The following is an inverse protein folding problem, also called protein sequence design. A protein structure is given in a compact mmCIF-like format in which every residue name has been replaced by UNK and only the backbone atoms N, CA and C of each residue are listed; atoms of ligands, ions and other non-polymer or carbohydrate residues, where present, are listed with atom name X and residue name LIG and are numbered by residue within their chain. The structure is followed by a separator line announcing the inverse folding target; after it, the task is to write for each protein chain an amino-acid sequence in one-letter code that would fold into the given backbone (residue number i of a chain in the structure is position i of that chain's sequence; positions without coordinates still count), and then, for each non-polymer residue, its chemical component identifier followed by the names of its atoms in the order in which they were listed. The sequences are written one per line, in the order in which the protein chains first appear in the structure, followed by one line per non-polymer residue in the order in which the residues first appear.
data_IF_873939963482
#
_entry.id   IF_873939963482
#
_cell.length_a   1.000
_cell.length_b   1.000
_cell.length_c   1.000
_cell.angle_alpha   90.00
_cell.angle_beta   90.00
_cell.angle_gamma   90.00
#
_symmetry.space_group_name_H-M   'P 1'
#
loop_
_entity.id
_entity.type
_entity.pdbx_description
1 polymer ?
#
# COMPACT_ATOMS: atom_id res chain seq x y z
N UNK A 1 -17.73 -0.73 20.58
CA UNK A 1 -17.06 -2.08 20.77
C UNK A 1 -15.69 -1.76 21.16
N UNK A 2 -14.63 -1.08 21.49
CA UNK A 2 -13.31 -1.04 21.65
C UNK A 2 -13.29 -0.70 22.79
N UNK A 3 -14.20 0.28 23.07
CA UNK A 3 -13.90 0.83 24.47
C UNK A 3 -14.35 -0.02 26.01
N UNK A 4 -14.86 -1.26 25.55
CA UNK A 4 -15.64 -2.26 26.12
C UNK A 4 -14.50 -3.66 26.30
N UNK A 5 -13.66 -3.63 25.38
CA UNK A 5 -12.65 -4.02 25.22
C UNK A 5 -11.42 -3.80 26.33
N UNK A 6 -11.16 -2.25 26.48
CA UNK A 6 -10.23 -2.00 27.25
C UNK A 6 -10.57 -1.49 28.58
N UNK A 7 -11.85 -1.92 29.16
CA UNK A 7 -12.43 -2.27 29.84
C UNK A 7 -12.37 -3.53 31.08
N UNK A 8 -12.35 -4.51 30.08
CA UNK A 8 -11.81 -6.13 30.02
C UNK A 8 -10.69 -6.36 30.75
N UNK A 9 -9.69 -5.87 30.30
CA UNK A 9 -8.34 -5.69 30.32
C UNK A 9 -7.71 -5.30 31.34
N UNK A 10 -8.58 -3.42 32.14
CA UNK A 10 -7.99 -3.26 33.52
C UNK A 10 -8.64 -4.21 34.41
N UNK A 11 -9.63 -4.54 34.25
CA UNK A 11 -10.39 -5.83 35.22
C UNK A 11 -9.78 -7.08 35.26
N UNK A 12 -8.82 -7.28 34.16
CA UNK A 12 -8.10 -8.24 34.31
C UNK A 12 -6.60 -7.80 34.85
N UNK A 13 -6.40 -7.40 35.36
CA UNK A 13 -5.09 -6.27 36.12
C UNK A 13 -3.74 -6.15 35.02
N UNK A 14 -4.25 -5.98 34.01
CA UNK A 14 -3.04 -5.70 33.02
C UNK A 14 -3.14 -4.05 32.91
N UNK A 15 -1.68 -3.58 33.58
CA UNK A 15 -1.62 -2.34 33.78
C UNK A 15 -1.02 -2.10 32.34
N UNK A 16 -1.65 -1.16 31.50
CA UNK A 16 -1.09 -0.30 30.02
C UNK A 16 0.34 0.45 30.92
N UNK A 17 1.45 -0.35 30.65
CA UNK A 17 2.69 0.77 30.35
C UNK A 17 2.41 1.65 29.48
N UNK A 18 2.04 3.48 29.94
CA UNK A 18 2.63 4.19 29.03
C UNK A 18 4.32 4.18 29.19
N UNK A 19 4.88 3.57 28.61
CA UNK A 19 6.69 3.97 28.63
C UNK A 19 5.97 5.70 28.00
N UNK A 20 6.20 6.25 28.58
CA UNK A 20 6.76 7.93 28.40
C UNK A 20 8.02 7.75 28.75
N UNK A 21 8.83 7.51 27.37
CA UNK A 21 10.72 7.97 27.39
C UNK A 21 10.34 8.95 26.66
N UNK A 22 10.68 10.29 27.81
CA UNK A 22 11.13 11.24 27.17
C UNK A 22 11.90 11.17 25.86
N UNK A 23 11.47 11.12 24.76
CA UNK A 23 12.38 11.13 23.36
C UNK A 23 11.22 11.77 22.35
N UNK A 24 11.55 13.17 22.07
CA UNK A 24 10.96 14.02 20.78
C UNK A 24 9.99 13.30 20.33
N UNK A 25 8.72 13.71 20.32
CA UNK A 25 7.67 13.16 20.01
C UNK A 25 7.29 13.23 18.59
N UNK A 26 7.45 12.37 17.58
CA UNK A 26 7.28 11.92 15.81
C UNK A 26 5.64 11.69 16.39
N UNK A 27 5.39 12.59 15.86
CA UNK A 27 3.73 12.99 15.38
C UNK A 27 3.83 11.62 13.89
N UNK A 28 3.93 10.69 14.15
CA UNK A 28 3.43 9.69 13.83
C UNK A 28 1.71 9.82 13.52
N UNK A 29 1.41 10.07 12.33
CA UNK A 29 -0.04 10.47 11.80
C UNK A 29 -0.48 9.17 10.89
N UNK A 30 -1.67 8.88 11.25
CA UNK A 30 -2.19 7.54 11.22
C UNK A 30 -3.36 7.73 10.98
N UNK A 31 -4.26 7.43 9.58
CA UNK A 31 -6.14 6.82 9.69
C UNK A 31 -6.57 5.57 9.08
N UNK A 32 -7.54 5.27 9.34
CA UNK A 32 -8.15 4.25 8.81
C UNK A 32 -9.20 4.46 7.98
N UNK A 33 -9.20 3.80 6.98
CA UNK A 33 -9.93 3.65 5.80
C UNK A 33 -11.18 2.93 5.40
N UNK A 34 -12.02 2.74 4.59
CA UNK A 34 -12.60 1.80 4.48
C UNK A 34 -12.78 1.56 2.94
N UNK A 35 -13.42 0.68 2.37
CA UNK A 35 -13.09 0.71 0.94
C UNK A 35 -14.03 2.03 0.09
N UNK A 36 -14.79 2.35 0.67
CA UNK A 36 -15.62 3.43 0.22
C UNK A 36 -15.02 4.95 0.52
N UNK A 37 -14.67 5.21 1.06
CA UNK A 37 -13.79 6.39 1.66
C UNK A 37 -12.59 6.85 1.25
N UNK A 38 -11.65 5.62 1.15
CA UNK A 38 -10.07 5.78 0.38
C UNK A 38 -9.49 6.38 -1.16
N UNK A 39 -10.26 6.01 -1.78
CA UNK A 39 -10.17 6.35 -3.13
C UNK A 39 -9.54 7.94 -3.14
N UNK A 40 -10.29 8.65 -2.53
CA UNK A 40 -9.93 10.12 -2.78
C UNK A 40 -8.50 10.65 -1.98
N UNK A 41 -8.12 10.27 -0.94
CA UNK A 41 -7.08 10.38 -0.46
C UNK A 41 -5.66 9.89 -0.98
N UNK A 42 -6.04 8.74 -0.85
CA UNK A 42 -5.08 7.71 -2.00
C UNK A 42 -4.70 8.55 -3.05
N UNK A 43 -5.42 8.34 -3.78
CA UNK A 43 -5.23 9.40 -5.16
C UNK A 43 -4.34 10.45 -5.34
N UNK A 44 -4.92 11.32 -4.30
CA UNK A 44 -4.38 12.73 -3.75
C UNK A 44 -2.34 12.52 -3.41
N UNK A 45 -2.03 11.11 -2.60
CA UNK A 45 -1.24 10.90 -2.49
C UNK A 45 -0.32 10.42 -3.40
N UNK A 46 -1.03 9.78 -4.45
CA UNK A 46 -0.25 8.87 -5.61
C UNK A 46 0.09 10.34 -7.09
N UNK A 47 -0.59 11.28 -6.77
CA UNK A 47 -0.01 12.26 -7.32
C UNK A 47 1.03 13.50 -6.87
N UNK A 48 0.69 13.17 -5.61
CA UNK A 48 1.80 14.42 -4.50
C UNK A 48 2.90 13.40 -4.32
N UNK A 49 3.42 12.66 -4.96
CA UNK A 49 4.52 11.85 -5.32
C UNK A 49 6.01 12.63 -6.37
N UNK A 50 6.94 12.95 -5.56
CA UNK A 50 8.50 13.47 -5.87
C UNK A 50 9.41 12.95 -6.50
N UNK A 51 9.56 11.84 -5.91
CA UNK A 51 10.50 10.90 -6.47
C UNK A 51 10.59 9.62 -6.60
N UNK A 52 9.35 8.97 -5.69
CA UNK A 52 9.34 7.26 -5.99
C UNK A 52 7.57 6.82 -5.38
N UNK A 53 7.56 5.96 -6.24
CA UNK A 53 6.25 4.58 -5.54
C UNK A 53 6.33 3.35 -5.86
N UNK A 54 6.22 2.74 -4.60
CA UNK A 54 6.53 1.41 -4.54
C UNK A 54 5.04 0.76 -4.20
N UNK A 55 4.53 -0.42 -5.07
CA UNK A 55 2.96 -0.79 -4.72
C UNK A 55 3.19 -2.47 -4.77
N UNK A 56 3.13 -2.81 -3.64
CA UNK A 56 2.62 -4.47 -3.66
C UNK A 56 1.40 -4.68 -3.78
N UNK A 57 1.13 -5.85 -4.50
CA UNK A 57 -0.49 -6.24 -4.74
C UNK A 57 0.12 -7.85 -5.02
N UNK A 58 -1.21 -9.03 -4.94
CA UNK A 58 -1.16 -10.02 -4.99
C UNK A 58 -1.74 -10.24 -6.58
N UNK A 59 -2.29 -8.99 -6.96
CA UNK A 59 -3.39 -9.84 -8.32
C UNK A 59 -4.05 -8.44 -8.88
N UNK A 60 -3.76 -8.39 -10.08
CA UNK A 60 -3.95 -6.93 -10.70
C UNK A 60 -5.75 -7.12 -11.78
N UNK A 61 -5.86 -5.76 -11.74
CA UNK A 61 -7.34 -5.55 -12.25
C UNK A 61 -7.30 -4.83 -13.46
N UNK A 62 -7.92 -5.30 -14.41
CA UNK A 62 -7.48 -4.44 -16.04
C UNK A 62 -8.03 -3.04 -15.65
N UNK A 63 -9.69 -2.97 -15.37
CA UNK A 63 -9.80 -1.61 -14.63
C UNK A 63 -8.85 -0.48 -13.92
N UNK A 64 -8.13 -1.19 -12.63
CA UNK A 64 -8.05 -0.52 -11.94
C UNK A 64 -6.16 -0.21 -12.55
N UNK A 65 -5.51 -1.08 -13.31
CA UNK A 65 -4.44 -0.63 -13.73
C UNK A 65 -4.36 0.58 -15.02
N UNK A 66 -5.69 0.43 -15.71
CA UNK A 66 -6.24 1.45 -16.57
C UNK A 66 -5.65 2.54 -15.70
N UNK A 67 -6.62 3.16 -15.04
CA UNK A 67 -6.86 4.22 -14.54
C UNK A 67 -5.70 4.66 -13.88
N UNK A 68 -4.89 3.45 -13.04
CA UNK A 68 -3.15 3.85 -12.66
C UNK A 68 -2.71 4.55 -13.95
N UNK A 69 -2.51 3.72 -15.15
CA UNK A 69 -1.86 4.00 -16.11
C UNK A 69 -2.29 5.69 -16.43
N UNK A 70 -3.50 5.85 -16.54
CA UNK A 70 -3.93 7.35 -16.79
C UNK A 70 -3.10 8.20 -15.66
N UNK A 71 -3.51 7.96 -14.76
CA UNK A 71 -2.66 9.29 -14.06
C UNK A 71 -1.46 9.25 -13.75
N UNK A 72 -0.66 7.95 -13.70
CA UNK A 72 1.30 7.58 -13.92
C UNK A 72 1.57 8.84 -14.58
N UNK A 73 1.18 8.49 -15.80
CA UNK A 73 1.92 9.44 -17.17
C UNK A 73 2.23 10.69 -16.41
N UNK A 74 1.35 11.43 -15.39
CA UNK A 74 1.82 12.74 -15.47
C UNK A 74 3.17 12.27 -14.39
N UNK A 75 3.12 11.98 -13.78
CA UNK A 75 4.63 11.26 -12.71
C UNK A 75 5.57 10.94 -13.43
N UNK A 76 5.51 10.14 -14.30
CA UNK A 76 6.55 9.46 -15.32
C UNK A 76 7.65 10.98 -16.14
N UNK A 77 6.70 11.41 -16.26
CA UNK A 77 7.62 12.49 -16.99
C UNK A 77 8.09 13.06 -16.36
N UNK A 78 7.69 13.84 -14.82
CA UNK A 78 7.99 14.48 -13.35
C UNK A 78 9.36 13.81 -12.96
N UNK A 79 9.34 12.54 -13.99
CA UNK A 79 10.90 11.72 -13.56
C UNK A 79 10.53 10.86 -11.72
N UNK A 80 8.98 10.70 -11.45
CA UNK A 80 8.55 9.82 -10.68
C UNK A 80 8.99 8.51 -10.62
N UNK A 81 10.04 7.74 -10.20
CA UNK A 81 10.42 5.92 -10.03
C UNK A 81 8.97 5.70 -9.91
N UNK A 82 8.50 4.68 -10.45
CA UNK A 82 7.36 3.92 -10.31
C UNK A 82 7.61 2.39 -10.36
N UNK A 83 7.10 1.47 -9.45
CA UNK A 83 7.58 0.18 -9.36
C UNK A 83 6.84 -0.37 -8.62
N UNK A 84 6.00 -1.98 -9.16
CA UNK A 84 4.90 -2.71 -9.01
C UNK A 84 5.30 -3.82 -8.70
N UNK A 85 5.71 -4.53 -7.27
CA UNK A 85 5.48 -6.31 -7.27
C UNK A 85 4.10 -7.02 -7.03
N UNK A 86 4.26 -7.90 -7.99
CA UNK A 86 2.86 -8.61 -7.96
C UNK A 86 3.48 -10.24 -7.67
N UNK A 87 2.41 -10.57 -7.58
CA UNK A 87 2.55 -12.25 -7.21
C UNK A 87 2.25 -13.11 -8.57
N UNK A 88 3.26 -13.54 -8.86
CA UNK A 88 3.64 -14.56 -9.51
C UNK A 88 2.24 -15.57 -10.08
N UNK A 89 1.57 -15.94 -10.91
CA UNK A 89 0.56 -16.61 -10.44
C UNK A 89 1.03 -18.43 -10.78
N UNK A 90 0.40 -19.00 -9.81
CA UNK A 90 0.53 -20.75 -10.04
C UNK A 90 -0.04 -21.40 -11.08
N UNK A 91 -1.08 -20.71 -12.00
CA UNK A 91 -1.77 -20.92 -12.94
C UNK A 91 -1.56 -20.20 -14.27
N UNK A 92 -0.97 -21.12 -15.18
CA UNK A 92 -1.04 -20.65 -16.42
C UNK A 92 -2.50 -19.95 -16.87
N UNK A 93 -3.58 -19.85 -16.41
CA UNK A 93 -4.45 -19.32 -16.86
C UNK A 93 -4.90 -17.67 -16.26
N UNK A 94 -4.70 -17.92 -15.08
CA UNK A 94 -4.26 -17.03 -14.08
C UNK A 94 -2.74 -15.94 -14.42
N UNK A 95 -1.68 -16.40 -14.75
CA UNK A 95 -0.88 -15.98 -15.65
C UNK A 95 -1.28 -15.09 -16.36
N UNK A 96 -2.06 -15.59 -17.89
CA UNK A 96 -2.81 -15.28 -18.89
C UNK A 96 -3.36 -13.93 -18.98
N UNK A 97 -3.94 -13.85 -17.66
CA UNK A 97 -5.03 -13.12 -17.30
C UNK A 97 -4.39 -11.63 -16.87
N UNK A 98 -3.60 -11.95 -16.43
CA UNK A 98 -2.93 -10.46 -15.53
C UNK A 98 -1.43 -10.04 -16.61
N UNK A 99 -1.21 -10.57 -17.29
CA UNK A 99 -0.10 -10.38 -18.19
C UNK A 99 -0.67 -9.18 -19.44
N UNK A 100 -1.69 -8.46 -19.58
CA UNK A 100 -1.73 -7.50 -20.44
C UNK A 100 -1.55 -6.59 -19.14
N UNK A 101 -2.16 -6.71 -18.23
CA UNK A 101 -2.11 -6.15 -17.18
C UNK A 101 -0.56 -5.62 -16.73
N UNK A 102 0.80 -6.15 -16.84
CA UNK A 102 1.61 -6.16 -16.65
C UNK A 102 2.00 -5.39 -18.12
N UNK A 103 1.94 -5.85 -19.44
CA UNK A 103 2.17 -4.77 -20.80
C UNK A 103 1.88 -3.81 -20.41
N UNK A 104 0.69 -3.31 -19.97
CA UNK A 104 0.38 -1.76 -19.70
C UNK A 104 1.05 -1.16 -18.96
N UNK A 105 1.33 -1.88 -18.03
CA UNK A 105 2.44 -1.01 -16.95
C UNK A 105 3.39 -0.67 -17.37
N UNK A 106 4.03 -1.42 -17.82
CA UNK A 106 5.42 -1.54 -19.01
C UNK A 106 5.86 -0.88 -20.17
N UNK A 107 5.08 -0.73 -20.94
CA UNK A 107 4.85 -0.03 -21.80
C UNK A 107 4.93 1.36 -22.05
N UNK A 108 4.61 2.30 -20.57
CA UNK A 108 4.81 3.42 -20.34
C UNK A 108 5.72 3.90 -18.95
N UNK A 109 7.10 2.67 -19.18
CA UNK A 109 8.21 2.66 -18.51
C UNK A 109 8.31 2.52 -16.32
N UNK A 110 6.95 2.32 -16.20
CA UNK A 110 6.45 1.60 -14.65
C UNK A 110 7.55 0.44 -14.31
N UNK A 111 8.15 0.09 -13.93
CA UNK A 111 8.89 -1.41 -13.48
C UNK A 111 8.25 -2.04 -13.05
N UNK A 112 7.33 -3.91 -13.22
CA UNK A 112 7.27 -4.48 -13.09
C UNK A 112 7.86 -5.79 -12.55
N UNK A 113 7.69 -6.24 -11.21
CA UNK A 113 8.60 -7.19 -10.48
C UNK A 113 7.53 -8.51 -9.90
N UNK A 114 7.71 -9.44 -10.99
CA UNK A 114 6.99 -10.51 -10.08
C UNK A 114 7.46 -11.42 -9.32
N UNK A 115 6.89 -11.78 -8.25
CA UNK A 115 7.84 -12.71 -7.14
C UNK A 115 6.25 -13.67 -6.54
N UNK A 116 6.75 -14.98 -6.01
CA UNK A 116 6.04 -15.65 -5.51
C UNK A 116 5.43 -15.59 -4.58
N UNK A 117 6.28 -14.94 -3.29
CA UNK A 117 5.58 -14.91 -2.32
C UNK A 117 4.74 -13.51 -1.81
N UNK A 118 4.29 -12.76 -2.51
CA UNK A 118 3.36 -11.54 -2.46
C UNK A 118 1.97 -11.99 -1.97
N UNK A 119 1.63 -11.35 -0.54
CA UNK A 119 0.56 -11.23 -0.28
C UNK A 119 -0.13 -10.22 0.53
N UNK A 120 1.09 -9.04 0.36
CA UNK A 120 1.09 -8.18 1.20
C UNK A 120 -0.22 -6.98 0.46
N UNK A 121 -0.19 -6.16 0.68
CA UNK A 121 -0.90 -5.07 -0.29
C UNK A 121 -1.00 -4.00 0.53
N UNK A 122 0.12 -3.42 -0.47
CA UNK A 122 1.34 -1.79 0.44
C UNK A 122 1.48 -0.84 -0.44
N UNK A 123 1.05 0.30 -0.43
CA UNK A 123 1.62 1.57 -1.29
C UNK A 123 2.64 2.01 -0.60
N UNK A 124 3.81 2.84 -1.16
CA UNK A 124 4.69 3.66 -0.33
C UNK A 124 4.95 4.63 -1.34
N UNK A 125 5.52 5.53 -0.98
CA UNK A 125 5.41 7.04 -1.72
C UNK A 125 5.85 8.06 -0.64
N UNK A 126 7.61 7.87 -1.87
CA UNK A 126 8.55 9.29 -1.63
C UNK A 126 9.09 8.39 0.25
N UNK A 127 9.19 7.21 0.49
CA UNK A 127 9.61 6.45 1.58
C UNK A 127 8.54 7.57 3.12
N UNK A 128 7.99 7.40 2.93
CA UNK A 128 7.65 8.78 3.90
C UNK A 128 6.11 8.53 4.19
N UNK A 129 5.13 8.28 2.74
CA UNK A 129 3.91 7.80 3.26
C UNK A 129 3.62 6.85 2.85
N UNK A 130 2.68 5.79 3.59
CA UNK A 130 2.51 4.10 3.47
C UNK A 130 0.80 4.20 3.65
N UNK A 131 0.46 3.42 2.65
CA UNK A 131 -1.15 2.80 3.05
C UNK A 131 -0.51 1.25 2.71
N UNK A 132 -1.30 0.38 3.84
CA UNK A 132 -1.00 -0.55 4.23
C UNK A 132 -2.49 -1.37 5.12
N UNK A 133 -3.10 -2.64 4.26
CA UNK A 133 -4.37 -3.11 5.00
C UNK A 133 -4.84 -4.44 3.93
N UNK A 134 -5.91 -4.77 3.78
CA UNK A 134 -6.42 -5.54 3.03
C UNK A 134 -7.68 -4.92 2.03
N UNK A 135 -7.13 -4.21 1.17
CA UNK A 135 -7.35 -3.02 0.04
C UNK A 135 -6.18 -3.16 -1.11
N UNK A 136 -6.66 -4.39 -2.20
CA UNK A 136 -5.90 -4.20 -3.47
C UNK A 136 -6.01 -2.86 -3.72
N UNK A 137 -5.19 -2.43 -4.23
CA UNK A 137 -5.33 -0.74 -4.88
C UNK A 137 -5.09 -1.00 -6.49
N UNK A 138 -4.66 -1.97 -6.85
CA UNK A 138 -4.69 -2.64 -8.45
C UNK A 138 -5.22 -3.52 -8.86
N UNK A 139 -5.51 -4.29 -7.80
CA UNK A 139 -6.86 -5.10 -8.07
C UNK A 139 -8.14 -5.44 -7.69
N UNK A 140 -8.74 -6.34 -7.37
CA UNK A 140 -10.25 -6.20 -7.03
C UNK A 140 -10.15 -6.26 -5.69
N UNK A 141 -11.03 -5.51 -5.19
CA UNK A 141 -11.97 -5.20 -4.09
C UNK A 141 -12.72 -5.81 -3.53
N UNK A 142 -12.96 -6.67 -2.33
CA UNK A 142 -13.61 -7.35 -1.90
C UNK A 142 -14.62 -6.38 -1.03
N UNK A 143 -16.00 -6.71 -0.21
CA UNK A 143 -16.65 -6.12 0.85
C UNK A 143 -16.21 -6.15 1.77
N UNK A 144 -16.29 -5.00 2.74
CA UNK A 144 -15.57 -4.93 4.09
C UNK A 144 -13.78 -4.48 4.28
N UNK A 145 -13.61 -4.39 2.94
CA UNK A 145 -12.31 -4.01 3.45
C UNK A 145 -11.65 -2.99 3.59
N UNK A 146 -10.22 -2.99 4.23
CA UNK A 146 -9.92 -1.58 5.16
C UNK A 146 -8.41 -1.24 5.15
N UNK A 147 -8.01 -0.09 5.03
CA UNK A 147 -6.35 0.18 4.54
C UNK A 147 -6.34 1.41 5.97
N UNK A 148 -5.12 0.89 5.94
CA UNK A 148 -4.63 2.31 7.09
C UNK A 148 -3.50 3.39 6.47
N UNK A 149 -3.43 4.56 6.30
CA UNK A 149 -2.71 5.60 6.04
C UNK A 149 -1.69 5.78 7.13
N UNK A 150 -0.48 5.78 7.11
CA UNK A 150 0.48 6.20 7.87
C UNK A 150 1.26 7.20 7.15
N UNK A 151 1.58 8.23 7.98
CA UNK A 151 2.64 9.33 7.81
C UNK A 151 4.33 8.86 8.39
N UNK A 152 4.96 8.77 8.28
CA UNK A 152 5.95 7.81 9.23
C UNK A 152 7.47 7.57 7.97
N UNK A 153 8.62 8.70 8.28
CA UNK A 153 9.87 7.80 7.31
C UNK A 153 10.29 6.70 7.81
N UNK A 154 10.33 6.34 9.31
CA UNK A 154 11.06 5.42 9.45
C UNK A 154 10.21 3.87 9.20
N UNK A 155 9.23 3.88 9.38
CA UNK A 155 8.01 2.51 8.98
C UNK A 155 8.02 2.47 7.68
N UNK A 156 8.20 3.72 6.58
CA UNK A 156 7.50 3.59 5.19
C UNK A 156 8.97 2.69 4.72
N UNK A 157 10.26 3.29 5.11
CA UNK A 157 11.66 2.46 5.52
C UNK A 157 11.92 1.47 5.58
N UNK A 158 11.36 1.26 6.50
CA UNK A 158 11.57 -0.37 7.08
C UNK A 158 10.80 -1.40 6.32
N UNK A 159 9.51 -0.77 5.98
CA UNK A 159 9.00 -1.71 5.16
C UNK A 159 9.05 -2.07 4.09
N UNK A 160 9.59 -1.02 3.60
CA UNK A 160 10.48 -1.13 2.08
C UNK A 160 11.49 -2.09 2.02
N UNK A 161 12.36 -1.77 2.78
CA UNK A 161 13.50 -2.77 2.81
C UNK A 161 13.68 -4.43 2.58
N UNK A 162 11.63 -4.72 3.64
CA UNK A 162 11.44 -5.76 4.05
C UNK A 162 10.62 -6.11 2.77
N UNK A 163 9.84 -5.88 1.33
CA UNK A 163 9.41 -5.83 0.34
C UNK A 163 10.25 -5.84 -0.61
N UNK A 164 11.18 -5.55 -1.11
CA UNK A 164 12.18 -5.34 -2.17
C UNK A 164 13.10 -6.13 -2.23
N UNK A 165 13.25 -6.87 -0.61
CA UNK A 165 14.25 -8.12 -0.68
C UNK A 165 13.19 -9.45 -1.25
N UNK A 166 14.27 -10.34 -2.49
CA UNK A 166 14.16 -10.88 -3.07
C UNK A 166 13.84 -12.13 -1.92
#
# INVERSE_FOLDING_TARGET
MYQNRLKGYKHLGYSIKQNISENTERQTESKLYSEEDYKSDFQKDILSAASKIIISVPCLSKVNVQEFVLSSTTLLVKGVNIQILVRKQDDDAKQKKIAPCISMLENIGIKVIEQENISQKITIIDEKIMWYGNINFLGYTENEECCMRIVDNKIASEIESKILKP
#
